data_IF_132049674670
#
_entry.id   IF_132049674670
#
_cell.length_a   1.000
_cell.length_b   1.000
_cell.length_c   1.000
_cell.angle_alpha   90.00
_cell.angle_beta   90.00
_cell.angle_gamma   90.00
#
_symmetry.space_group_name_H-M   'P 1'
#
loop_
_entity.id
_entity.type
_entity.pdbx_description
1 polymer ?
#
# COMPACT_ATOMS: atom_id res chain seq x y z
N UNK A 1 -5.07 20.52 9.64
CA UNK A 1 -4.26 20.85 8.51
C UNK A 1 -3.71 21.74 8.52
N UNK A 2 -1.79 21.90 8.43
CA UNK A 2 -1.16 22.69 8.64
C UNK A 2 -0.88 22.87 6.76
N UNK A 3 -1.21 24.25 6.29
CA UNK A 3 -0.56 24.53 5.22
C UNK A 3 0.90 25.36 5.03
N UNK A 4 1.84 24.94 4.20
CA UNK A 4 3.15 25.43 3.85
C UNK A 4 3.40 25.58 2.46
N UNK A 5 3.69 26.75 1.63
CA UNK A 5 3.82 26.81 0.51
C UNK A 5 5.51 27.12 0.43
N UNK A 6 6.38 26.27 -0.37
CA UNK A 6 7.52 25.52 -0.26
C UNK A 6 7.50 25.62 -2.25
N UNK A 7 9.05 26.40 -2.48
CA UNK A 7 9.46 26.61 -3.88
C UNK A 7 10.30 25.22 -3.96
N UNK A 8 10.73 24.90 -4.97
CA UNK A 8 11.58 23.99 -5.77
C UNK A 8 12.93 24.33 -4.74
N UNK A 9 13.52 23.07 -4.41
CA UNK A 9 14.43 23.05 -3.34
C UNK A 9 14.60 22.93 -2.09
N UNK A 10 13.25 23.37 -1.83
CA UNK A 10 12.89 23.61 -0.54
C UNK A 10 12.49 22.42 0.53
N UNK A 11 12.73 22.08 1.63
CA UNK A 11 11.77 21.34 2.38
C UNK A 11 11.30 21.57 3.63
N UNK A 12 10.66 20.55 4.35
CA UNK A 12 9.61 20.74 5.63
C UNK A 12 9.88 19.56 6.44
N UNK A 13 10.26 20.22 7.46
CA UNK A 13 10.63 18.72 8.38
C UNK A 13 9.34 18.46 9.40
N UNK A 14 8.54 17.02 9.75
CA UNK A 14 7.98 16.74 10.42
C UNK A 14 8.73 15.42 11.31
N UNK A 15 8.57 16.15 12.87
CA UNK A 15 8.90 15.73 13.95
C UNK A 15 10.69 16.00 13.19
N UNK A 16 11.05 14.97 14.08
CA UNK A 16 12.69 15.06 13.92
C UNK A 16 13.23 14.17 12.89
N UNK A 17 12.71 13.11 12.65
CA UNK A 17 13.00 12.27 11.43
C UNK A 17 12.81 11.91 10.20
N UNK A 18 11.58 13.03 10.01
CA UNK A 18 11.08 13.18 8.41
C UNK A 18 11.24 14.26 7.90
N UNK A 19 12.24 14.34 6.31
CA UNK A 19 12.49 15.03 6.09
C UNK A 19 11.67 15.47 4.63
N UNK A 20 10.52 15.88 3.89
CA UNK A 20 10.25 16.28 3.21
C UNK A 20 10.50 17.24 2.09
N UNK A 21 11.11 17.18 1.15
CA UNK A 21 12.10 18.11 -0.28
C UNK A 21 11.00 17.96 -1.03
N UNK A 22 10.71 19.35 -1.62
CA UNK A 22 9.68 19.50 -3.05
C UNK A 22 11.49 19.55 -4.23
N UNK A 23 11.33 18.61 -4.80
CA UNK A 23 12.77 18.43 -5.81
C UNK A 23 12.42 19.59 -7.20
N UNK A 24 11.17 19.53 -7.63
CA UNK A 24 11.01 20.21 -8.44
C UNK A 24 9.16 20.06 -9.21
N UNK A 25 8.73 21.36 -9.50
CA UNK A 25 7.22 21.63 -10.08
C UNK A 25 7.08 22.17 -11.21
N UNK A 26 6.93 20.98 -12.10
CA UNK A 26 6.41 21.13 -13.45
C UNK A 26 4.91 21.11 -13.73
N UNK A 27 4.37 22.27 -14.06
CA UNK A 27 3.13 22.13 -14.65
C UNK A 27 2.19 22.08 -12.84
N UNK A 28 1.44 20.78 -13.26
CA UNK A 28 0.46 20.11 -12.23
C UNK A 28 1.28 19.14 -11.60
N UNK A 29 2.33 18.62 -11.97
CA UNK A 29 3.01 17.33 -11.63
C UNK A 29 4.33 18.41 -10.59
N UNK A 30 4.47 17.84 -9.11
CA UNK A 30 5.12 17.75 -8.29
C UNK A 30 6.30 16.97 -8.04
N UNK A 31 7.62 16.58 -8.22
CA UNK A 31 8.25 15.26 -7.70
C UNK A 31 8.37 16.15 -6.07
N UNK A 32 8.32 15.19 -5.26
CA UNK A 32 8.29 14.96 -3.83
C UNK A 32 9.42 14.41 -3.00
N UNK A 33 10.42 14.43 -2.86
CA UNK A 33 11.25 13.77 -1.99
C UNK A 33 10.50 13.42 -0.84
N UNK A 34 10.80 12.24 -0.06
CA UNK A 34 10.51 12.09 1.12
C UNK A 34 11.55 11.13 1.74
N UNK A 35 12.24 11.44 2.79
CA UNK A 35 13.34 11.12 3.67
C UNK A 35 12.99 10.58 4.66
N UNK A 36 12.78 9.21 5.47
CA UNK A 36 12.15 8.60 6.22
C UNK A 36 12.73 7.71 7.23
N UNK A 37 12.82 7.69 8.17
CA UNK A 37 13.84 6.28 8.68
C UNK A 37 12.89 4.87 8.40
N UNK A 38 13.48 3.95 8.62
CA UNK A 38 12.99 2.31 8.05
C UNK A 38 12.07 1.63 8.64
N UNK A 39 11.86 2.57 10.10
CA UNK A 39 10.24 2.47 10.77
C UNK A 39 9.24 3.02 10.46
N UNK A 40 9.43 4.12 9.91
CA UNK A 40 8.43 4.87 9.23
C UNK A 40 8.14 4.79 7.29
N UNK A 41 6.89 3.60 7.16
CA UNK A 41 6.67 3.50 5.79
C UNK A 41 6.03 4.50 5.23
N UNK A 42 6.53 4.67 4.07
CA UNK A 42 6.09 5.94 3.01
C UNK A 42 5.07 5.06 2.14
N UNK A 43 3.97 5.40 2.07
CA UNK A 43 3.11 5.14 0.86
C UNK A 43 2.16 6.53 -0.26
N UNK A 44 1.90 5.76 -0.82
CA UNK A 44 0.56 6.77 -1.81
C UNK A 44 -0.25 6.87 -1.08
N UNK A 45 -1.02 7.99 -0.76
CA UNK A 45 -2.35 7.47 -0.29
C UNK A 45 -3.31 6.33 -0.93
N UNK A 46 -3.43 6.66 -2.04
CA UNK A 46 -4.60 5.99 -3.23
C UNK A 46 -4.21 4.32 -2.76
N UNK A 47 -3.03 4.32 -3.27
CA UNK A 47 -2.52 2.54 -2.26
C UNK A 47 -2.79 2.15 -1.74
N UNK A 48 -2.39 3.11 0.09
CA UNK A 48 -2.75 2.95 0.96
C UNK A 48 -4.16 2.85 1.55
N UNK A 49 -5.38 3.28 1.01
CA UNK A 49 -6.67 3.52 1.09
C UNK A 49 -7.19 2.20 0.64
N UNK A 50 -6.71 1.48 -0.16
CA UNK A 50 -6.88 0.43 -1.00
C UNK A 50 -6.75 -1.04 -0.51
N UNK A 51 -5.42 -1.20 0.27
CA UNK A 51 -4.84 -1.66 0.89
C UNK A 51 -5.43 -1.82 2.14
N UNK A 52 -6.28 -0.85 2.99
CA UNK A 52 -6.93 -0.72 3.81
C UNK A 52 -8.45 -1.11 3.80
N UNK A 53 -8.51 -1.29 2.98
CA UNK A 53 -9.99 -1.23 2.56
C UNK A 53 -10.06 -3.02 2.09
N UNK A 54 -9.11 -3.45 1.44
CA UNK A 54 -8.77 -4.84 1.30
C UNK A 54 -8.39 -5.78 2.20
N UNK A 55 -7.94 -5.20 3.03
CA UNK A 55 -7.88 -6.04 4.51
C UNK A 55 -8.81 -5.89 5.56
N UNK A 56 -9.54 -5.39 5.50
CA UNK A 56 -10.78 -4.89 6.01
C UNK A 56 -11.85 -6.12 5.57
N UNK A 57 -11.66 -5.96 4.20
CA UNK A 57 -12.78 -7.12 3.75
C UNK A 57 -12.44 -8.61 4.13
N UNK A 58 -11.10 -8.87 3.72
CA UNK A 58 -10.46 -9.69 4.19
C UNK A 58 -10.41 -10.61 5.43
N UNK A 59 -10.39 -9.60 6.73
CA UNK A 59 -10.56 -10.00 7.88
C UNK A 59 -12.43 -10.43 8.25
N UNK A 60 -12.91 -10.15 8.12
CA UNK A 60 -14.14 -10.81 7.83
C UNK A 60 -14.69 -11.67 6.83
N UNK A 61 -14.51 -12.79 6.63
CA UNK A 61 -14.41 -13.76 5.54
C UNK A 61 -15.76 -14.31 6.24
N UNK A 62 -16.91 -14.48 5.08
CA UNK A 62 -18.18 -15.33 5.23
C UNK A 62 -17.87 -16.27 5.54
N UNK A 63 -19.17 -17.36 6.52
CA UNK A 63 -19.05 -18.64 6.52
C UNK A 63 -19.13 -19.16 5.59
N UNK A 64 -19.56 -18.59 4.36
CA UNK A 64 -19.58 -19.54 3.31
C UNK A 64 -18.50 -19.54 2.50
N UNK A 65 -17.86 -18.34 2.68
CA UNK A 65 -16.26 -18.13 1.83
C UNK A 65 -15.34 -19.22 2.78
N UNK A 66 -15.72 -19.36 3.60
CA UNK A 66 -14.61 -20.50 4.63
C UNK A 66 -14.51 -21.61 4.59
N UNK A 67 -16.34 -22.19 4.12
CA UNK A 67 -16.77 -23.21 3.65
C UNK A 67 -16.22 -24.09 2.30
N UNK A 68 -16.42 -23.25 1.55
CA UNK A 68 -16.16 -23.38 0.08
C UNK A 68 -14.50 -23.55 -0.34
N UNK A 69 -13.27 -22.93 0.58
CA UNK A 69 -12.24 -23.06 0.79
C UNK A 69 -11.87 -24.03 1.07
N UNK A 70 -12.63 -24.52 2.33
CA UNK A 70 -12.26 -25.34 2.53
C UNK A 70 -12.33 -27.07 2.00
N UNK A 71 -13.48 -27.05 1.42
CA UNK A 71 -13.60 -28.34 0.21
C UNK A 71 -12.81 -28.07 -0.83
N UNK A 72 -12.18 -26.57 -1.12
CA UNK A 72 -11.13 -26.81 -2.51
C UNK A 72 -9.93 -27.47 -1.41
N UNK A 73 -9.60 -27.20 -0.55
CA UNK A 73 -8.42 -27.65 0.02
C UNK A 73 -8.53 -29.71 0.48
N UNK A 74 -9.37 -29.54 0.82
CA UNK A 74 -9.67 -30.84 1.19
C UNK A 74 -10.20 -32.06 -0.21
N UNK A 75 -9.87 -31.23 -1.65
CA UNK A 75 -9.72 -31.78 -2.97
C UNK A 75 -8.23 -32.98 -2.73
N UNK A 76 -8.41 -33.75 -3.34
CA UNK A 76 -7.07 -34.82 -3.55
C UNK A 76 -6.85 -33.74 -4.66
N UNK A 77 -5.47 -34.06 -5.12
CA UNK A 77 -5.17 -33.86 -6.13
C UNK A 77 -5.50 -34.84 -7.27
N UNK A 78 -6.56 -34.83 -8.24
CA UNK A 78 -7.43 -35.79 -8.82
C UNK A 78 -6.32 -35.49 -10.15
N UNK A 79 -5.13 -36.45 -10.18
CA UNK A 79 -5.02 -37.35 -11.10
C UNK A 79 -3.96 -36.13 -12.49
N UNK A 80 -2.35 -36.34 -12.01
CA UNK A 80 -1.45 -36.37 -13.27
C UNK A 80 -2.40 -36.99 -14.14
N UNK A 81 -2.02 -36.45 -15.72
CA UNK A 81 -2.72 -37.72 -16.42
C UNK A 81 -1.62 -38.55 -16.76
N UNK A 82 -1.91 -40.17 -17.30
CA UNK A 82 -0.73 -40.84 -17.55
C UNK A 82 -0.34 -40.58 -18.62
N UNK A 83 1.31 -40.46 -18.88
CA UNK A 83 1.88 -40.25 -19.86
C UNK A 83 1.56 -41.85 -20.55
N UNK A 84 1.61 -41.62 -21.65
CA UNK A 84 1.00 -42.43 -23.30
C UNK A 84 1.57 -41.75 -24.35
#
# INVERSE_FOLDING_TARGET
MLVLTRKAGESVMIGDDVVVTVLEARGDVIRIGIQAPRDVQVHREEVYQELRNANREAASPTDAAVRALTELLDRPAAASPPDE
#
